data_IF_028956953380
#
_entry.id   IF_028956953380
#
_cell.length_a   1.000
_cell.length_b   1.000
_cell.length_c   1.000
_cell.angle_alpha   90.00
_cell.angle_beta   90.00
_cell.angle_gamma   90.00
#
_symmetry.space_group_name_H-M   'P 1'
#
loop_
_entity.id
_entity.type
_entity.pdbx_description
1 polymer ?
#
# COMPACT_ATOMS: atom_id res chain seq x y z
N UNK A 1 45.59 -9.72 -4.38
CA UNK A 1 44.23 -8.62 -5.06
C UNK A 1 43.62 -9.24 -5.04
N UNK A 2 42.21 -9.69 -3.52
CA UNK A 2 40.61 -9.47 -3.92
C UNK A 2 40.48 -8.85 -4.26
N UNK A 3 39.50 -8.66 -5.19
CA UNK A 3 38.35 -7.87 -5.75
C UNK A 3 36.78 -8.81 -5.30
N UNK A 4 36.52 -8.14 -3.60
CA UNK A 4 35.11 -8.90 -3.70
C UNK A 4 34.12 -8.05 -5.03
N UNK A 5 33.87 -9.17 -5.88
CA UNK A 5 32.14 -8.64 -6.39
C UNK A 5 31.49 -8.48 -5.86
N UNK A 6 31.02 -7.13 -5.31
CA UNK A 6 30.29 -6.61 -5.03
C UNK A 6 29.03 -7.61 -5.94
N UNK A 7 28.06 -8.61 -4.74
CA UNK A 7 27.20 -9.42 -4.83
C UNK A 7 26.21 -7.89 -5.69
N UNK A 8 25.99 -8.34 -6.72
CA UNK A 8 24.69 -7.05 -7.17
C UNK A 8 23.08 -7.99 -6.97
N UNK A 9 22.66 -8.17 -5.75
CA UNK A 9 21.50 -8.23 -5.34
C UNK A 9 20.56 -7.88 -6.47
N UNK A 10 20.18 -8.41 -6.78
CA UNK A 10 19.03 -9.08 -8.25
C UNK A 10 18.05 -8.53 -7.65
N UNK A 11 17.71 -9.02 -6.61
CA UNK A 11 16.31 -9.72 -6.17
C UNK A 11 16.25 -9.93 -4.49
N UNK A 12 15.56 -9.38 -3.66
CA UNK A 12 15.22 -9.49 -2.25
C UNK A 12 14.19 -10.28 -1.91
N UNK A 13 14.35 -11.13 -0.48
CA UNK A 13 13.28 -11.65 -0.06
C UNK A 13 12.54 -11.03 0.62
N UNK A 14 11.30 -10.37 0.80
CA UNK A 14 10.83 -9.77 1.72
C UNK A 14 10.52 -10.02 3.06
N UNK A 15 10.85 -9.43 4.07
CA UNK A 15 10.71 -9.74 5.91
C UNK A 15 9.25 -9.83 6.12
N UNK A 16 8.85 -9.04 5.32
CA UNK A 16 7.00 -8.60 5.88
C UNK A 16 6.06 -7.95 4.39
N UNK A 17 5.05 -8.77 4.31
CA UNK A 17 4.25 -8.20 4.00
C UNK A 17 3.48 -7.19 4.41
N UNK A 18 3.44 -5.91 2.65
CA UNK A 18 3.36 -4.86 2.96
C UNK A 18 2.34 -4.43 2.05
N UNK A 19 1.11 -3.33 2.15
CA UNK A 19 0.21 -2.97 2.06
C UNK A 19 0.00 -1.52 2.43
N UNK A 20 -1.59 -1.49 1.89
CA UNK A 20 -2.23 -0.23 2.69
C UNK A 20 -3.69 -0.46 3.26
N UNK A 21 -4.25 0.45 3.69
CA UNK A 21 -5.48 0.17 4.15
C UNK A 21 -6.69 1.04 2.96
N UNK A 22 -7.50 -0.23 2.57
CA UNK A 22 -8.60 0.45 1.93
C UNK A 22 -9.77 0.19 1.86
N UNK A 23 -11.00 0.34 1.33
CA UNK A 23 -12.33 0.01 1.45
C UNK A 23 -12.50 -0.95 -0.12
N UNK A 24 -13.55 -2.10 0.50
CA UNK A 24 -13.61 -3.38 -0.55
C UNK A 24 -14.81 -3.52 -0.67
N UNK A 25 -15.32 -4.61 -1.85
CA UNK A 25 -16.63 -4.89 -1.29
C UNK A 25 -16.63 -6.28 -0.60
N UNK A 26 -17.79 -5.70 0.47
CA UNK A 26 -18.13 -6.80 1.72
C UNK A 26 -18.96 -7.92 1.01
N UNK A 27 -18.20 -8.98 1.15
CA UNK A 27 -18.69 -10.43 0.86
C UNK A 27 -19.26 -11.18 2.61
N UNK A 28 -20.46 -11.35 2.45
CA UNK A 28 -20.81 -12.00 3.67
C UNK A 28 -20.72 -13.30 4.24
N UNK A 29 -20.22 -14.27 2.85
CA UNK A 29 -19.52 -15.34 3.21
C UNK A 29 -18.12 -15.31 4.09
N UNK A 30 -17.35 -14.47 3.19
CA UNK A 30 -16.08 -14.12 3.94
C UNK A 30 -15.26 -13.14 4.91
N UNK A 31 -16.60 -12.04 4.86
CA UNK A 31 -16.06 -11.13 5.69
C UNK A 31 -17.14 -11.39 7.27
N UNK A 32 -16.24 -10.47 7.70
CA UNK A 32 -17.10 -10.78 9.50
C UNK A 32 -17.96 -9.52 9.37
N UNK A 33 -19.47 -9.48 10.15
CA UNK A 33 -20.62 -8.13 10.27
C UNK A 33 -19.60 -7.37 11.02
N UNK A 34 -18.75 -7.04 11.48
CA UNK A 34 -18.31 -6.35 12.03
C UNK A 34 -17.19 -5.01 11.13
N UNK A 35 -17.70 -5.52 9.99
CA UNK A 35 -16.22 -4.73 9.09
C UNK A 35 -17.37 -4.42 8.00
N UNK A 36 -18.95 -4.36 8.15
CA UNK A 36 -20.09 -4.14 7.57
C UNK A 36 -20.23 -2.91 6.95
N UNK A 37 -20.18 -2.10 5.80
CA UNK A 37 -20.54 -0.81 6.48
C UNK A 37 -21.24 -0.54 4.87
N UNK A 38 -22.09 0.46 4.85
CA UNK A 38 -22.77 0.79 3.75
C UNK A 38 -22.36 2.06 3.18
N UNK A 39 -21.88 2.49 2.06
CA UNK A 39 -21.57 3.53 1.45
C UNK A 39 -21.71 3.62 0.04
N UNK A 40 -22.29 4.85 -0.89
CA UNK A 40 -22.41 4.72 -1.82
C UNK A 40 -23.89 3.87 -2.39
N UNK A 41 -24.39 3.96 -2.18
CA UNK A 41 -25.55 2.70 -1.95
C UNK A 41 -24.91 1.16 -2.02
N UNK A 42 -23.95 0.78 -1.72
CA UNK A 42 -23.32 -0.47 -2.05
C UNK A 42 -22.95 -0.99 -0.43
N UNK A 43 -22.77 -2.19 -0.31
CA UNK A 43 -22.30 -2.56 0.78
C UNK A 43 -20.68 -3.05 1.15
N UNK A 44 -19.95 -2.60 1.76
CA UNK A 44 -18.37 -2.71 1.40
C UNK A 44 -18.20 -2.96 3.15
N UNK A 45 -16.66 -3.09 2.99
CA UNK A 45 -15.80 -3.69 4.10
C UNK A 45 -14.97 -2.55 4.24
N UNK A 46 -14.72 -1.95 5.34
CA UNK A 46 -13.62 -1.43 5.71
C UNK A 46 -12.03 -2.28 6.26
N UNK A 47 -11.44 -1.48 6.28
CA UNK A 47 -9.92 -1.46 7.21
C UNK A 47 -9.67 -3.06 6.39
N UNK A 48 -9.61 -2.69 4.91
CA UNK A 48 -9.15 -4.38 4.42
C UNK A 48 -7.06 -3.97 3.77
N UNK A 49 -6.25 -5.15 4.26
CA UNK A 49 -5.40 -4.98 3.80
C UNK A 49 -5.25 -5.20 2.88
N UNK A 50 -5.28 -4.23 1.70
CA UNK A 50 -4.61 -3.88 0.19
C UNK A 50 -2.86 -4.43 0.06
N UNK A 51 -2.63 -5.87 -0.02
CA UNK A 51 -1.21 -6.66 -0.32
C UNK A 51 -0.73 -6.07 -2.10
N UNK A 52 0.75 -4.82 -1.61
CA UNK A 52 1.41 -5.06 -2.78
C UNK A 52 2.88 -5.81 -2.88
N UNK A 53 3.12 -6.64 -1.95
CA UNK A 53 3.83 -7.48 -1.45
C UNK A 53 4.02 -8.81 -0.50
N UNK A 54 4.20 -10.03 -0.99
CA UNK A 54 4.08 -10.44 0.29
C UNK A 54 5.43 -10.96 0.85
N UNK A 55 5.01 -11.24 2.18
CA UNK A 55 6.36 -12.16 2.85
C UNK A 55 7.08 -13.17 2.24
N UNK A 56 8.40 -13.23 2.07
CA UNK A 56 9.62 -14.50 1.34
C UNK A 56 8.81 -14.41 -0.07
N UNK A 57 7.96 -12.95 -0.51
CA UNK A 57 7.94 -13.37 -2.15
C UNK A 57 9.46 -12.25 -2.32
N UNK A 58 10.28 -13.08 -3.52
CA UNK A 58 11.52 -12.54 -4.24
C UNK A 58 11.08 -11.49 -5.11
N UNK A 59 11.98 -10.43 -4.57
CA UNK A 59 11.32 -8.91 -5.30
C UNK A 59 12.79 -8.25 -5.91
N UNK A 60 12.03 -8.20 -7.35
CA UNK A 60 13.83 -7.74 -8.35
C UNK A 60 13.61 -6.19 -7.53
N UNK A 61 14.88 -5.45 -7.16
CA UNK A 61 15.55 -4.29 -7.35
C UNK A 61 14.81 -3.56 -8.24
N UNK A 62 14.66 -2.19 -7.70
CA UNK A 62 13.70 -1.39 -8.91
C UNK A 62 12.67 -1.66 -9.24
N UNK A 63 11.60 -3.12 -9.00
CA UNK A 63 10.72 -2.99 -9.19
C UNK A 63 9.58 -2.31 -8.64
N UNK A 64 8.62 -2.30 -9.20
CA UNK A 64 7.49 -1.52 -9.02
C UNK A 64 5.87 -2.00 -9.16
N UNK A 65 5.60 -2.16 -7.42
CA UNK A 65 3.44 -2.77 -8.06
C UNK A 65 2.71 -0.99 -7.54
N UNK A 66 1.89 -1.15 -8.27
CA UNK A 66 0.28 -0.26 -7.94
C UNK A 66 -0.65 -0.64 -8.16
N UNK A 67 -1.71 0.32 -7.43
CA UNK A 67 -2.82 -0.01 -7.64
C UNK A 67 -3.47 1.34 -8.01
N UNK A 68 -4.85 1.48 -7.66
CA UNK A 68 -5.22 3.09 -8.30
C UNK A 68 -6.75 2.86 -7.86
N UNK A 69 -7.19 4.13 -7.16
CA UNK A 69 -8.28 4.08 -6.58
C UNK A 69 -8.95 5.62 -6.92
N UNK A 70 -9.99 5.54 -7.02
CA UNK A 70 -11.07 7.07 -6.95
C UNK A 70 -11.04 7.34 -5.43
N UNK A 71 -10.59 8.73 -5.29
CA UNK A 71 -10.67 9.59 -3.97
C UNK A 71 -11.98 9.67 -3.51
N UNK A 72 -12.02 9.63 -2.19
CA UNK A 72 -13.29 9.56 -1.43
C UNK A 72 -13.21 10.91 -0.62
N UNK A 73 -12.93 11.58 -1.02
CA UNK A 73 -12.17 13.62 0.01
C UNK A 73 -11.70 14.21 -0.72
N UNK A 74 -11.73 15.43 -0.40
CA UNK A 74 -10.57 16.74 -0.90
C UNK A 74 -9.24 16.23 -0.60
N UNK A 75 -9.24 15.58 0.89
CA UNK A 75 -7.38 14.77 0.92
C UNK A 75 -7.59 13.32 1.06
N UNK A 76 -7.27 12.52 0.12
CA UNK A 76 -6.89 11.27 0.51
C UNK A 76 -5.61 11.01 1.99
N UNK A 77 -6.01 9.97 2.55
CA UNK A 77 -5.16 9.41 3.45
C UNK A 77 -5.09 8.13 3.07
N UNK A 78 -3.42 8.01 3.17
CA UNK A 78 -3.15 6.33 2.58
C UNK A 78 -2.21 6.06 3.88
N UNK A 79 -2.63 4.90 4.52
CA UNK A 79 -1.99 4.50 5.86
C UNK A 79 -1.02 3.51 4.96
N UNK A 80 0.50 3.41 5.62
CA UNK A 80 0.89 2.07 5.13
C UNK A 80 1.50 0.89 5.85
N UNK A 81 1.06 -0.08 5.80
CA UNK A 81 0.82 -0.99 6.67
C UNK A 81 2.07 -2.03 6.45
N UNK A 82 2.54 -2.98 7.64
CA UNK A 82 3.14 -4.37 7.35
C UNK A 82 2.40 -5.28 8.65
N UNK A 83 3.24 -6.39 7.76
CA UNK A 83 2.77 -7.82 9.03
C UNK A 83 3.80 -8.52 8.58
N UNK A 84 4.06 -9.69 9.50
CA UNK A 84 4.47 -10.97 9.35
C UNK A 84 3.62 -11.69 8.94
N UNK A 85 2.14 -12.07 8.96
CA UNK A 85 1.26 -12.13 8.04
C UNK A 85 1.62 -12.38 6.31
N UNK A 86 1.23 -14.18 5.78
CA UNK A 86 1.31 -13.83 4.63
C UNK A 86 0.48 -13.12 3.35
N UNK A 87 -0.71 -13.61 3.99
CA UNK A 87 -1.91 -13.04 3.29
C UNK A 87 -2.96 -12.55 4.38
N UNK A 88 -2.68 -11.53 5.21
CA UNK A 88 -3.62 -10.79 6.24
C UNK A 88 -4.78 -10.21 5.35
N UNK A 89 -5.97 -10.21 6.03
CA UNK A 89 -7.18 -9.62 5.55
C UNK A 89 -7.22 -8.23 5.55
N UNK A 90 -7.30 -8.05 6.85
CA UNK A 90 -7.77 -6.73 7.84
C UNK A 90 -6.49 -6.20 7.99
N UNK A 91 -6.31 -4.51 8.03
CA UNK A 91 -5.35 -4.05 9.35
C UNK A 91 -5.32 -4.21 10.23
N UNK A 92 -6.43 -4.37 10.98
CA UNK A 92 -7.10 -4.95 12.41
C UNK A 92 -6.42 -6.44 12.78
N UNK A 93 -5.91 -7.18 11.91
CA UNK A 93 -5.36 -8.37 12.24
C UNK A 93 -4.03 -8.17 13.22
N UNK A 94 -3.97 -9.62 14.31
CA UNK A 94 -2.72 -9.48 15.07
C UNK A 94 -1.68 -9.40 13.90
N UNK A 95 -0.82 -8.66 14.94
CA UNK A 95 0.71 -8.27 13.83
C UNK A 95 0.54 -7.01 12.93
N UNK A 96 -0.90 -6.48 12.21
CA UNK A 96 -0.57 -5.38 11.53
C UNK A 96 0.16 -4.12 12.12
N UNK A 97 1.13 -3.48 11.79
CA UNK A 97 2.04 -2.12 12.41
C UNK A 97 1.81 -1.15 10.97
N UNK A 98 0.97 -0.30 11.22
CA UNK A 98 1.40 1.10 10.97
C UNK A 98 2.65 1.51 10.97
N UNK A 99 3.03 2.14 9.34
CA UNK A 99 4.36 2.34 9.20
C UNK A 99 4.81 4.05 8.69
N UNK A 100 3.19 4.54 9.01
CA UNK A 100 3.11 6.11 8.28
C UNK A 100 2.26 6.34 7.11
N UNK A 101 2.20 7.19 6.82
CA UNK A 101 1.26 7.91 6.39
C UNK A 101 1.12 8.79 5.03
N UNK A 102 0.66 8.64 4.12
CA UNK A 102 0.98 9.45 2.82
C UNK A 102 -0.62 10.28 2.99
N UNK A 103 -0.64 11.51 2.38
CA UNK A 103 -1.60 12.47 2.75
C UNK A 103 -1.44 13.22 1.19
N UNK A 104 -2.41 13.00 0.34
CA UNK A 104 -3.04 13.80 -0.80
C UNK A 104 -3.68 14.65 -1.24
N UNK A 105 -3.80 15.96 -1.60
CA UNK A 105 -4.97 16.85 -1.91
C UNK A 105 -5.43 16.64 -2.92
N UNK A 106 -6.25 16.61 -3.77
CA UNK A 106 -7.23 15.96 -4.95
C UNK A 106 -7.80 17.67 -5.42
N UNK A 107 -7.94 17.42 -6.66
CA UNK A 107 -8.52 18.76 -7.33
C UNK A 107 -9.73 18.66 -6.31
N UNK A 108 -10.37 20.12 -6.09
CA UNK A 108 -11.60 20.38 -5.46
C UNK A 108 -12.61 21.28 -6.84
N UNK A 109 -12.39 21.32 -8.07
CA UNK A 109 -12.67 21.46 -9.07
C UNK A 109 -13.80 20.72 -9.73
N UNK A 110 -12.41 19.64 -9.76
CA UNK A 110 -13.37 18.28 -10.56
C UNK A 110 -13.96 17.24 -9.72
N UNK A 111 -14.88 16.88 -9.96
CA UNK A 111 -15.68 15.58 -9.60
C UNK A 111 -14.58 14.67 -8.97
N UNK A 112 -15.05 14.16 -7.66
CA UNK A 112 -14.27 12.89 -7.05
C UNK A 112 -14.13 11.54 -7.58
N UNK A 113 -15.07 11.12 -8.04
CA UNK A 113 -15.11 10.21 -9.25
C UNK A 113 -14.44 10.02 -10.68
N UNK A 114 -14.61 11.39 -10.75
CA UNK A 114 -13.48 11.42 -12.04
C UNK A 114 -12.37 11.40 -11.82
N UNK A 115 -11.59 11.43 -10.98
CA UNK A 115 -10.21 11.79 -10.68
C UNK A 115 -9.75 10.32 -10.25
N UNK A 116 -8.22 10.17 -10.51
CA UNK A 116 -7.78 8.79 -10.03
C UNK A 116 -6.35 9.21 -8.95
N UNK A 117 -6.37 8.37 -7.96
CA UNK A 117 -5.43 8.31 -7.18
C UNK A 117 -4.13 7.18 -7.42
N UNK A 118 -2.97 7.31 -7.69
CA UNK A 118 -2.65 5.77 -8.34
C UNK A 118 -1.19 5.72 -6.58
N UNK A 119 -1.02 5.04 -6.21
CA UNK A 119 -0.43 4.86 -5.24
C UNK A 119 0.75 3.35 -5.93
N UNK A 120 1.60 3.31 -5.61
CA UNK A 120 2.98 2.97 -6.04
C UNK A 120 4.06 2.35 -5.29
N UNK A 121 4.29 1.13 -4.72
CA UNK A 121 5.40 0.82 -4.00
C UNK A 121 6.73 0.57 -5.04
N UNK A 122 8.07 1.38 -4.44
CA UNK A 122 8.88 1.30 -5.57
C UNK A 122 10.20 0.22 -4.57
N UNK A 123 10.68 -0.94 -5.24
CA UNK A 123 11.49 -1.65 -4.29
C UNK A 123 13.15 -1.57 -4.40
N UNK A 124 13.71 -0.53 -4.07
CA UNK A 124 14.86 -0.47 -3.97
C UNK A 124 15.72 -1.37 -3.25
N UNK A 125 17.29 -0.86 -3.17
CA UNK A 125 18.33 -2.15 -2.39
C UNK A 125 17.82 -2.34 -0.90
N UNK A 126 17.93 -1.29 -0.82
CA UNK A 126 17.47 -1.21 1.18
C UNK A 126 16.77 -0.61 1.41
N UNK A 127 15.75 0.38 0.89
CA UNK A 127 14.40 0.98 0.50
C UNK A 127 12.91 0.99 0.25
N UNK A 128 12.49 1.35 0.66
CA UNK A 128 11.30 0.66 0.40
C UNK A 128 10.00 2.51 0.06
N UNK A 129 10.08 2.93 -1.43
CA UNK A 129 9.62 4.19 -2.16
C UNK A 129 8.18 4.21 -1.94
N UNK A 130 7.27 4.64 -1.13
CA UNK A 130 5.58 4.58 -1.69
C UNK A 130 5.41 5.81 -2.11
N UNK A 131 4.86 6.25 -3.38
CA UNK A 131 4.57 7.24 -3.95
C UNK A 131 2.84 7.49 -4.11
N UNK A 132 2.09 8.64 -3.79
CA UNK A 132 1.01 8.63 -4.67
C UNK A 132 0.56 9.61 -5.62
N UNK A 133 -0.07 9.23 -6.12
CA UNK A 133 -0.11 10.70 -7.67
C UNK A 133 -1.25 10.81 -7.54
N UNK A 134 -2.08 12.01 -7.70
CA UNK A 134 -3.36 12.53 -8.20
C UNK A 134 -2.60 12.35 -9.54
N UNK A 135 -3.76 11.50 -10.40
CA UNK A 135 -3.76 11.25 -11.90
C UNK A 135 -3.97 12.64 -12.64
N UNK A 136 -4.77 13.21 -12.04
CA UNK A 136 -5.90 14.45 -12.73
C UNK A 136 -4.74 15.85 -12.69
N UNK A 137 -4.71 15.70 -11.51
CA UNK A 137 -3.62 17.19 -11.33
C UNK A 137 -2.43 17.15 -11.41
N UNK A 138 -1.33 15.98 -11.13
CA UNK A 138 -0.05 15.33 -11.48
C UNK A 138 0.56 15.33 -10.31
N UNK A 139 0.17 16.05 -9.14
CA UNK A 139 0.65 15.86 -7.76
C UNK A 139 0.82 15.10 -6.96
N UNK A 140 2.25 14.69 -6.58
CA UNK A 140 2.95 13.62 -6.53
C UNK A 140 3.50 13.76 -4.57
N UNK A 141 2.91 12.92 -3.47
CA UNK A 141 3.71 12.65 -2.46
C UNK A 141 4.49 11.27 -1.78
N UNK A 142 5.35 11.58 -1.42
CA UNK A 142 6.11 10.19 -0.89
C UNK A 142 6.88 9.94 0.48
N UNK A 143 6.86 8.52 0.35
CA UNK A 143 7.58 8.44 1.58
C UNK A 143 8.19 7.03 1.69
N UNK A 144 9.45 7.28 2.12
CA UNK A 144 10.74 6.56 2.21
C UNK A 144 10.87 5.57 3.48
N UNK A 145 10.65 4.18 3.49
CA UNK A 145 11.01 3.38 4.67
C UNK A 145 12.17 2.55 4.26
N UNK A 146 12.83 2.50 5.31
CA UNK A 146 14.19 2.34 6.00
C UNK A 146 13.82 0.24 6.25
N UNK A 147 13.65 -0.69 5.47
CA UNK A 147 13.28 -1.92 5.00
C UNK A 147 14.40 -2.85 5.85
N UNK A 148 15.29 -2.64 6.28
CA UNK A 148 16.76 -3.04 6.81
C UNK A 148 16.80 -2.69 8.05
N UNK A 149 16.23 -1.87 9.10
CA UNK A 149 16.38 -1.48 10.48
C UNK A 149 15.38 -2.72 11.08
N UNK A 150 15.94 -3.58 11.36
CA UNK A 150 15.51 -4.13 12.53
C UNK A 150 15.35 -3.22 14.04
N UNK A 151 13.90 -2.96 14.42
CA UNK A 151 13.78 -2.72 15.48
C UNK A 151 13.70 -3.51 16.66
#
# INVERSE_FOLDING_TARGET
>A
MFGHKPDIISSRVMDYTYGIEMYGWYDENKHPVGKKLFREGKWMAEHFFEIFVMVNDDVPVDSKVYCSTTPGAEISVIPIYRTKVRDPVFITDPGCELLGTLEIENDKDMPLEEQTNKTTFIFGDTELLIEIKNISTGKVETLTLDVMKQL
#
